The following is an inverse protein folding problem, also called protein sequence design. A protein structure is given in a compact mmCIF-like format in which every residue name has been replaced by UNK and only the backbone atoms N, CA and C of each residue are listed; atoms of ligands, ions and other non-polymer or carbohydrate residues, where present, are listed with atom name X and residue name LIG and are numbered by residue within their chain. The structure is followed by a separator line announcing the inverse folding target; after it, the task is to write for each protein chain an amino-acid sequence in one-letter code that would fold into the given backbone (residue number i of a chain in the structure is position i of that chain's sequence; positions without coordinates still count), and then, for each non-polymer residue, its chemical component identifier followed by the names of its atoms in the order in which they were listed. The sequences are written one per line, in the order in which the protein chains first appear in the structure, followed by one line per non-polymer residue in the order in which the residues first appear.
data_IF_061942949493
#
_entry.id   IF_061942949493
#
_cell.length_a   1.000
_cell.length_b   1.000
_cell.length_c   1.000
_cell.angle_alpha   90.00
_cell.angle_beta   90.00
_cell.angle_gamma   90.00
#
_symmetry.space_group_name_H-M   'P 1'
#
loop_
_entity.id
_entity.type
_entity.pdbx_description
1 polymer ?
#
# COMPACT_ATOMS: atom_id res chain seq x y z
N UNK A 1 10.58 -15.85 -36.61
CA UNK A 1 11.50 -15.52 -35.44
C UNK A 1 12.32 -14.52 -35.98
N UNK A 2 12.54 -13.43 -34.81
CA UNK A 2 12.69 -12.12 -35.12
C UNK A 2 14.06 -11.94 -34.72
N UNK A 3 14.71 -13.34 -34.10
CA UNK A 3 15.95 -13.11 -33.32
C UNK A 3 16.28 -12.34 -32.00
N UNK A 4 14.86 -12.05 -31.37
CA UNK A 4 14.76 -11.19 -30.20
C UNK A 4 14.97 -11.95 -29.07
N UNK A 5 16.22 -11.51 -28.23
CA UNK A 5 16.53 -12.41 -26.60
C UNK A 5 15.64 -11.64 -25.86
N UNK A 6 14.93 -12.41 -24.88
CA UNK A 6 14.24 -11.77 -23.93
C UNK A 6 14.08 -12.77 -22.79
N UNK A 7 14.76 -12.63 -21.51
CA UNK A 7 14.68 -13.56 -20.72
C UNK A 7 13.50 -14.07 -19.59
N UNK A 8 13.39 -14.88 -19.45
CA UNK A 8 12.58 -15.42 -18.47
C UNK A 8 11.18 -13.99 -17.36
N UNK A 9 12.73 -13.40 -16.81
CA UNK A 9 11.97 -12.30 -15.85
C UNK A 9 11.69 -10.89 -16.81
N UNK A 10 12.05 -10.68 -17.77
CA UNK A 10 11.16 -9.98 -18.79
C UNK A 10 9.83 -10.59 -19.26
N UNK A 11 9.68 -11.80 -19.64
CA UNK A 11 8.79 -12.45 -20.05
C UNK A 11 7.50 -12.05 -19.05
N UNK A 12 8.01 -12.51 -17.80
CA UNK A 12 7.20 -12.79 -16.51
C UNK A 12 6.86 -10.83 -16.24
N UNK A 13 6.90 -9.78 -16.54
CA UNK A 13 6.57 -8.12 -16.60
C UNK A 13 6.08 -8.54 -17.56
N UNK A 14 6.39 -8.75 -18.90
CA UNK A 14 4.99 -8.67 -19.82
C UNK A 14 3.41 -9.28 -19.83
N UNK A 15 4.04 -10.71 -19.07
CA UNK A 15 2.72 -11.67 -19.04
C UNK A 15 1.73 -10.72 -17.47
N UNK A 16 2.31 -10.03 -16.81
CA UNK A 16 2.06 -9.41 -15.28
C UNK A 16 0.84 -8.30 -15.99
N UNK A 17 1.99 -7.43 -16.63
CA UNK A 17 1.30 -6.18 -17.29
C UNK A 17 0.29 -6.13 -17.99
N UNK A 18 -0.11 -7.57 -18.79
CA UNK A 18 -1.55 -7.84 -19.97
C UNK A 18 -2.16 -8.24 -19.06
N UNK A 19 -2.67 -8.63 -17.35
CA UNK A 19 -3.58 -9.02 -16.83
C UNK A 19 -3.98 -10.46 -17.74
N UNK A 20 -3.78 -11.20 -18.20
CA UNK A 20 -4.26 -12.61 -18.63
C UNK A 20 -4.67 -11.96 -20.40
N UNK A 21 -4.74 -11.13 -21.21
CA UNK A 21 -4.80 -10.75 -22.36
C UNK A 21 -4.06 -10.97 -23.08
N UNK A 22 -3.65 -12.05 -23.80
CA UNK A 22 -2.80 -12.31 -25.16
C UNK A 22 -2.49 -11.34 -25.76
N UNK A 23 -3.60 -10.26 -25.83
CA UNK A 23 -3.75 -9.32 -26.88
C UNK A 23 -3.05 -7.85 -26.32
N UNK A 24 -3.37 -7.49 -24.96
CA UNK A 24 -2.17 -6.46 -24.31
C UNK A 24 -0.75 -7.17 -24.12
N UNK A 25 -0.43 -8.45 -24.03
CA UNK A 25 1.16 -9.06 -23.74
C UNK A 25 1.22 -8.68 -24.90
N UNK A 26 1.08 -9.27 -26.18
CA UNK A 26 1.38 -8.89 -27.22
C UNK A 26 1.59 -7.25 -27.65
N UNK A 27 0.87 -6.60 -27.70
CA UNK A 27 1.35 -4.84 -27.52
C UNK A 27 1.91 -4.55 -26.73
N UNK A 28 2.35 -4.87 -25.44
CA UNK A 28 3.31 -4.46 -25.28
C UNK A 28 4.68 -5.00 -25.16
N UNK A 29 4.71 -6.41 -25.60
CA UNK A 29 6.12 -6.90 -26.08
C UNK A 29 6.44 -6.40 -27.57
N UNK A 30 5.48 -5.85 -28.70
CA UNK A 30 5.55 -5.08 -29.67
C UNK A 30 6.32 -3.31 -29.36
N UNK A 31 6.14 -2.79 -28.07
CA UNK A 31 5.87 -1.52 -27.77
C UNK A 31 7.79 -1.44 -27.37
N UNK A 32 8.01 -3.12 -25.95
CA UNK A 32 9.02 -3.03 -25.00
C UNK A 32 10.35 -3.25 -26.69
N UNK A 33 10.03 -4.21 -28.02
CA UNK A 33 11.04 -4.63 -29.22
C UNK A 33 11.21 -3.08 -29.59
N UNK A 34 10.01 -2.67 -30.16
CA UNK A 34 10.47 -1.17 -30.54
C UNK A 34 11.51 -0.31 -29.91
N UNK A 35 11.33 -0.16 -28.56
CA UNK A 35 12.59 0.79 -28.09
C UNK A 35 13.63 0.04 -27.67
N UNK A 36 13.48 -1.40 -26.98
CA UNK A 36 14.76 -2.26 -27.09
C UNK A 36 15.45 -3.02 -28.02
N UNK A 37 14.97 -3.24 -28.95
CA UNK A 37 15.77 -3.74 -30.11
C UNK A 37 15.79 -5.65 -30.31
N UNK A 38 16.99 -5.42 -30.05
CA UNK A 38 17.05 -7.40 -30.03
C UNK A 38 17.27 -8.00 -28.89
N UNK A 39 17.76 -7.13 -28.04
CA UNK A 39 18.27 -7.47 -26.58
C UNK A 39 17.48 -6.92 -25.59
N UNK A 40 16.74 -7.52 -24.90
CA UNK A 40 15.64 -6.53 -24.13
C UNK A 40 16.04 -6.83 -22.19
N UNK A 41 16.52 -6.29 -21.86
CA UNK A 41 16.62 -6.86 -20.33
C UNK A 41 14.98 -6.05 -19.31
N UNK A 42 14.82 -6.90 -18.35
CA UNK A 42 13.70 -6.59 -17.88
C UNK A 42 14.12 -5.25 -17.07
N UNK A 43 14.92 -4.61 -16.88
CA UNK A 43 14.67 -3.24 -16.85
C UNK A 43 14.29 -2.03 -17.67
N UNK A 44 14.40 -3.10 -19.09
CA UNK A 44 14.20 -1.76 -20.27
C UNK A 44 12.52 -2.41 -20.50
N UNK A 45 11.72 -3.44 -19.79
CA UNK A 45 10.31 -3.77 -19.93
C UNK A 45 9.63 -2.75 -18.81
N UNK A 46 10.17 -3.19 -17.95
CA UNK A 46 9.90 -1.89 -17.02
C UNK A 46 9.60 -0.52 -16.91
N UNK A 47 10.98 0.12 -17.64
CA UNK A 47 11.01 1.41 -18.23
C UNK A 47 9.83 1.64 -19.49
N UNK A 48 9.66 0.68 -20.61
CA UNK A 48 9.02 0.91 -21.71
C UNK A 48 7.52 0.78 -21.05
N UNK A 49 7.16 -0.04 -20.55
CA UNK A 49 5.85 -0.45 -19.67
C UNK A 49 5.41 0.38 -18.83
N UNK A 50 5.91 1.31 -18.20
CA UNK A 50 5.93 1.94 -16.82
C UNK A 50 5.44 1.02 -15.26
N UNK A 51 6.28 -0.10 -15.90
CA UNK A 51 6.00 -0.86 -14.37
C UNK A 51 6.70 -0.28 -13.15
N UNK A 52 6.20 -0.30 -12.30
CA UNK A 52 6.28 0.00 -10.80
C UNK A 52 7.10 -1.30 -10.05
N UNK A 53 8.76 -0.90 -10.02
CA UNK A 53 9.43 -2.26 -9.42
C UNK A 53 8.97 -2.87 -7.95
N UNK A 54 8.41 -3.48 -8.03
CA UNK A 54 8.10 -4.49 -6.74
C UNK A 54 8.51 -3.61 -5.41
N UNK A 55 10.06 -3.01 -5.44
CA UNK A 55 10.80 -2.63 -4.31
C UNK A 55 10.16 -1.49 -3.67
N UNK A 56 9.71 -0.73 -5.04
CA UNK A 56 8.97 0.56 -4.90
C UNK A 56 8.04 0.61 -4.57
N UNK A 57 7.00 -0.59 -4.51
CA UNK A 57 5.51 -0.74 -3.88
C UNK A 57 5.78 -1.48 -2.23
N UNK A 58 6.72 -1.95 -2.22
CA UNK A 58 6.98 -2.14 -0.51
C UNK A 58 7.29 -1.04 0.25
N UNK A 59 8.37 -0.42 -0.25
CA UNK A 59 8.37 0.85 0.30
C UNK A 59 7.66 1.75 0.50
N UNK A 60 6.53 1.96 -0.62
CA UNK A 60 5.56 2.66 -0.09
C UNK A 60 4.57 1.87 1.46
N UNK A 61 4.64 0.51 1.16
CA UNK A 61 3.67 -0.08 2.30
C UNK A 61 4.77 -0.12 3.40
N UNK A 62 5.83 0.00 3.63
CA UNK A 62 6.79 0.01 5.12
C UNK A 62 6.68 1.40 5.28
N UNK A 63 6.15 2.51 4.49
CA UNK A 63 6.00 3.71 5.08
C UNK A 63 4.91 4.42 5.78
N UNK A 64 3.90 3.32 4.97
CA UNK A 64 2.64 3.27 5.68
C UNK A 64 2.69 2.45 7.13
N UNK A 65 3.29 1.53 7.20
CA UNK A 65 3.59 0.86 8.30
C UNK A 65 3.55 1.19 9.49
N UNK A 66 4.82 2.19 9.24
CA UNK A 66 6.33 3.01 9.79
C UNK A 66 5.51 4.03 10.37
N UNK A 67 4.09 4.93 9.53
CA UNK A 67 3.24 6.17 9.81
C UNK A 67 4.26 7.19 10.03
N UNK A 68 4.96 6.90 9.01
CA UNK A 68 6.05 8.35 8.61
C UNK A 68 5.49 9.22 7.24
N UNK A 69 4.54 9.81 7.52
CA UNK A 69 3.89 11.05 6.49
C UNK A 69 4.58 11.15 5.97
N UNK A 70 6.10 12.06 6.17
CA UNK A 70 7.12 12.85 5.40
C UNK A 70 7.56 12.30 4.64
N UNK A 71 7.66 11.12 4.51
CA UNK A 71 8.48 9.86 3.69
C UNK A 71 7.05 9.67 2.61
N UNK A 72 5.94 10.08 2.70
CA UNK A 72 4.75 9.81 1.84
C UNK A 72 5.18 10.91 0.29
N UNK A 73 5.20 12.35 0.90
CA UNK A 73 5.86 13.27 -0.19
C UNK A 73 6.80 12.73 -0.67
N UNK A 74 7.65 12.39 -0.41
CA UNK A 74 9.41 12.08 -1.25
C UNK A 74 9.25 10.99 -1.61
N UNK A 75 8.61 9.91 -1.72
CA UNK A 75 8.12 8.87 -2.66
C UNK A 75 7.18 9.36 -3.76
N UNK A 76 6.28 9.73 -3.53
CA UNK A 76 5.21 10.27 -4.40
C UNK A 76 6.43 11.53 -5.38
N UNK A 77 7.37 11.95 -4.72
CA UNK A 77 8.28 13.07 -5.61
C UNK A 77 9.47 11.74 -6.43
N UNK A 78 9.29 11.03 -6.17
CA UNK A 78 10.97 10.27 -6.84
C UNK A 78 10.04 9.56 -7.89
N UNK A 79 8.41 9.01 -7.54
CA UNK A 79 7.75 8.53 -8.67
C UNK A 79 7.62 9.26 -9.48
N UNK A 80 7.40 10.56 -9.76
CA UNK A 80 7.25 11.43 -10.56
C UNK A 80 8.25 12.39 -11.19
N UNK A 81 9.64 11.16 -10.52
CA UNK A 81 10.55 12.49 -11.27
C UNK A 81 10.92 10.99 -11.80
N UNK A 82 10.87 9.80 -11.71
CA UNK A 82 11.10 8.19 -12.57
C UNK A 82 10.52 8.33 -13.48
N UNK A 83 9.39 8.72 -13.65
CA UNK A 83 7.86 8.70 -14.77
C UNK A 83 7.11 7.69 -14.65
N UNK A 84 6.93 7.80 -13.19
CA UNK A 84 5.67 6.30 -13.10
C UNK A 84 4.33 7.15 -12.68
N UNK A 85 3.65 5.89 -13.31
CA UNK A 85 2.40 6.64 -13.36
C UNK A 85 1.87 6.29 -11.81
N UNK A 86 1.57 7.22 -11.54
CA UNK A 86 0.84 7.28 -9.95
C UNK A 86 -0.41 6.19 -9.68
N UNK A 87 -1.32 5.94 -10.81
CA UNK A 87 -2.15 5.29 -11.05
C UNK A 87 -1.86 3.68 -10.93
N UNK A 88 -0.90 3.23 -11.84
CA UNK A 88 0.02 2.22 -11.73
C UNK A 88 0.65 1.63 -10.26
N UNK A 89 1.19 2.67 -9.89
CA UNK A 89 1.60 2.52 -8.45
C UNK A 89 0.12 2.34 -7.26
N UNK A 90 -0.73 2.56 -7.22
CA UNK A 90 -2.41 2.36 -6.59
C UNK A 90 -2.47 0.81 -7.15
N UNK A 91 -2.82 0.57 -8.37
CA UNK A 91 -2.77 -0.84 -8.78
C UNK A 91 -1.67 -1.72 -8.31
N UNK A 92 -0.59 -1.60 -8.16
CA UNK A 92 0.46 -2.48 -7.78
C UNK A 92 0.65 -2.57 -5.93
N UNK A 93 0.05 -1.29 -5.52
CA UNK A 93 -0.32 -1.75 -4.37
C UNK A 93 -1.41 -2.42 -3.71
N UNK A 94 -2.65 -1.85 -4.55
CA UNK A 94 -3.72 -2.92 -4.47
C UNK A 94 -3.49 -4.39 -4.29
N UNK A 95 -2.83 -4.49 -5.04
CA UNK A 95 -1.98 -6.41 -5.30
C UNK A 95 -1.37 -6.67 -4.16
N UNK A 96 -0.65 -5.66 -3.61
CA UNK A 96 0.42 -6.32 -2.71
C UNK A 96 -0.65 -6.58 -1.09
N UNK A 97 -1.78 -5.37 -1.02
CA UNK A 97 -2.50 -5.38 -0.01
C UNK A 97 -3.42 -6.68 0.26
N UNK A 98 -3.56 -7.13 -1.03
CA UNK A 98 -4.43 -8.33 -1.47
C UNK A 98 -3.80 -9.86 -1.08
N UNK A 99 -2.37 -9.72 -1.34
CA UNK A 99 -1.31 -11.10 -0.95
C UNK A 99 -1.46 -11.00 0.48
N UNK A 100 -0.93 -9.52 1.43
CA UNK A 100 -0.71 -9.72 2.14
C UNK A 100 -2.08 -10.06 3.03
N UNK A 101 -3.57 -10.05 3.02
CA UNK A 101 -4.45 -10.20 3.37
C UNK A 101 -4.60 -11.61 3.27
N UNK A 102 -3.99 -12.56 1.96
CA UNK A 102 -4.28 -14.02 1.63
C UNK A 102 -3.40 -14.73 2.57
N UNK A 103 -2.23 -13.64 2.55
CA UNK A 103 -1.19 -14.64 3.77
C UNK A 103 -1.73 -14.37 5.45
N UNK A 104 -2.24 -13.15 5.55
CA UNK A 104 -2.92 -12.83 7.05
C UNK A 104 -3.99 -14.07 7.18
N UNK A 105 -4.99 -14.27 6.04
CA UNK A 105 -5.83 -15.62 6.32
C UNK A 105 -4.99 -17.29 6.65
N UNK A 106 -4.35 -17.15 5.28
CA UNK A 106 -3.50 -18.56 4.88
C UNK A 106 -1.83 -17.96 5.10
N UNK A 107 -0.93 -18.36 5.85
CA UNK A 107 0.51 -17.77 5.93
C UNK A 107 1.09 -19.18 4.82
N UNK A 108 0.38 -20.57 4.82
CA UNK A 108 1.48 -21.61 4.10
C UNK A 108 1.13 -21.01 2.76
N UNK A 109 0.24 -20.19 2.04
CA UNK A 109 0.43 -19.47 0.89
C UNK A 109 2.00 -18.61 0.24
N UNK A 110 2.65 -18.51 1.41
CA UNK A 110 3.75 -18.16 1.06
C UNK A 110 4.76 -18.50 0.10
N UNK A 111 4.68 -19.46 0.00
CA UNK A 111 5.45 -20.40 -1.54
C UNK A 111 4.62 -20.48 -2.58
N UNK A 112 3.45 -20.54 -2.39
CA UNK A 112 2.69 -19.83 -3.83
C UNK A 112 3.27 -18.57 -4.84
N UNK A 113 4.00 -19.03 -6.32
CA UNK A 113 4.44 -18.16 -7.00
C UNK A 113 3.73 -16.94 -7.57
N UNK A 114 2.17 -17.25 -7.22
CA UNK A 114 1.23 -16.08 -7.69
C UNK A 114 1.01 -15.01 -6.50
N UNK A 115 1.45 -15.36 -5.44
CA UNK A 115 1.62 -14.59 -4.02
C UNK A 115 3.07 -13.88 -4.22
N UNK A 116 4.05 -15.12 -3.73
CA UNK A 116 5.28 -14.02 -3.99
C UNK A 116 6.34 -15.32 -4.40
N UNK A 117 7.31 -14.18 -4.80
CA UNK A 117 8.65 -14.81 -5.51
C UNK A 117 9.40 -15.45 -4.22
N UNK A 118 10.79 -15.74 -4.48
CA UNK A 118 11.64 -16.32 -3.86
C UNK A 118 12.37 -14.70 -3.04
N UNK A 119 12.58 -13.97 -3.19
CA UNK A 119 12.95 -12.42 -3.04
C UNK A 119 12.14 -11.90 -2.53
N UNK A 120 10.87 -11.62 -3.21
CA UNK A 120 9.71 -11.16 -1.94
C UNK A 120 9.12 -11.28 -0.51
N UNK A 121 9.40 -13.04 -0.17
CA UNK A 121 8.91 -13.82 0.94
C UNK A 121 9.61 -13.06 2.40
N UNK A 122 10.85 -12.89 2.37
CA UNK A 122 11.42 -12.21 3.68
C UNK A 122 10.71 -10.74 3.83
N UNK A 123 10.08 -9.96 2.62
CA UNK A 123 9.95 -8.67 2.88
C UNK A 123 8.37 -8.77 3.05
N UNK A 124 7.27 -9.45 2.33
CA UNK A 124 5.94 -9.69 2.71
C UNK A 124 6.07 -10.35 4.39
N UNK A 125 6.71 -11.72 4.43
CA UNK A 125 6.61 -12.04 6.33
C UNK A 125 6.89 -11.12 7.08
N UNK A 126 7.63 -9.88 6.66
CA UNK A 126 8.25 -8.92 7.59
C UNK A 126 6.98 -7.73 8.02
N UNK A 127 6.19 -7.71 6.41
CA UNK A 127 5.08 -7.14 6.76
C UNK A 127 3.73 -7.28 7.00
N UNK A 128 3.57 -8.86 6.86
CA UNK A 128 1.93 -9.44 7.65
C UNK A 128 1.66 -8.93 8.79
N UNK A 129 3.01 -9.24 10.09
CA UNK A 129 2.11 -9.12 11.19
C UNK A 129 2.14 -7.66 11.27
N UNK A 130 2.56 -6.65 10.54
CA UNK A 130 2.29 -5.07 10.79
C UNK A 130 0.93 -4.36 10.75
N UNK A 131 0.27 -5.24 10.00
CA UNK A 131 -1.42 -5.25 9.46
C UNK A 131 -2.04 -5.74 10.32
N UNK A 132 -3.45 -5.62 10.68
CA UNK A 132 -4.61 -5.87 10.57
C UNK A 132 -4.97 -6.44 9.75
N UNK A 133 -6.34 -7.67 9.78
CA UNK A 133 -7.02 -8.18 9.11
C UNK A 133 -7.77 -6.36 8.23
N UNK A 134 -8.34 -5.48 8.88
CA UNK A 134 -8.91 -4.31 9.03
C UNK A 134 -8.50 -3.21 8.40
N UNK A 135 -6.65 -3.44 8.84
CA UNK A 135 -6.47 -1.92 8.20
C UNK A 135 -5.88 -2.33 6.49
N UNK A 136 -5.69 -4.07 6.18
CA UNK A 136 -5.86 -4.32 4.67
C UNK A 136 -7.29 -4.23 3.99
N UNK A 137 -7.95 -4.32 4.79
CA UNK A 137 -9.06 -4.41 4.14
C UNK A 137 -9.97 -2.63 3.37
N UNK A 138 -9.36 -1.73 4.70
CA UNK A 138 -9.38 -0.25 4.36
C UNK A 138 -8.76 0.33 3.49
N UNK A 139 -7.10 -0.37 3.38
CA UNK A 139 -6.34 -0.15 2.73
C UNK A 139 -6.83 -0.39 1.46
N UNK A 140 -7.01 -1.53 0.87
CA UNK A 140 -7.23 -1.88 -0.29
C UNK A 140 -8.60 -0.97 -0.73
N UNK A 141 -9.62 -0.58 -0.11
CA UNK A 141 -10.96 0.06 -0.52
C UNK A 141 -10.10 1.84 -0.50
N UNK A 142 -8.76 2.06 -0.15
CA UNK A 142 -8.76 3.41 -0.48
C UNK A 142 -7.94 3.68 -1.11
N UNK A 143 -7.01 2.63 -1.89
CA UNK A 143 -6.47 2.14 -2.99
C UNK A 143 -6.67 1.83 -3.92
N UNK A 144 -8.11 1.77 -4.06
CA UNK A 144 -9.02 1.51 -5.46
C UNK A 144 -9.67 2.15 -5.51
N UNK A 145 -9.85 3.01 -4.25
CA UNK A 145 -11.27 4.53 -5.13
C UNK A 145 -9.64 5.58 -5.40
N UNK A 146 -8.36 5.81 -4.66
CA UNK A 146 -7.43 6.19 -5.72
C UNK A 146 -7.09 6.42 -6.80
N UNK A 147 -7.27 4.58 -7.16
CA UNK A 147 -6.54 4.45 -8.38
C UNK A 147 -7.97 5.32 -9.83
N UNK A 148 -9.26 4.96 -9.48
CA UNK A 148 -9.92 6.02 -10.05
C UNK A 148 -10.15 7.32 -9.96
N UNK A 149 -9.87 7.60 -9.02
CA UNK A 149 -9.54 9.53 -9.04
C UNK A 149 -8.50 10.15 -9.45
N UNK A 150 -7.23 9.55 -9.73
CA UNK A 150 -6.01 9.70 -10.41
C UNK A 150 -6.24 9.97 -11.68
N UNK A 151 -7.43 8.80 -12.35
CA UNK A 151 -7.32 8.40 -13.42
C UNK A 151 -7.92 9.62 -14.30
N UNK A 152 -8.96 10.75 -13.56
CA UNK A 152 -9.01 11.56 -14.43
C UNK A 152 -8.73 13.21 -13.54
N UNK A 153 -8.09 12.54 -12.48
CA UNK A 153 -7.40 13.83 -11.99
C UNK A 153 -6.44 14.95 -12.58
N UNK A 154 -6.97 16.51 -12.60
CA UNK A 154 -5.82 17.05 -13.25
C UNK A 154 -4.16 17.44 -12.15
N UNK A 155 -4.47 16.78 -10.90
CA UNK A 155 -3.06 16.65 -10.11
C UNK A 155 -2.97 15.60 -9.42
N UNK A 156 -2.69 14.50 -10.32
CA UNK A 156 -2.47 12.81 -9.74
C UNK A 156 -1.75 12.61 -8.33
N UNK A 157 -0.68 13.23 -8.45
CA UNK A 157 -0.14 13.74 -7.18
C UNK A 157 -0.23 13.82 -5.82
N UNK A 158 -1.65 14.68 -5.80
CA UNK A 158 -2.45 15.01 -4.44
C UNK A 158 -3.59 14.08 -4.07
N UNK A 159 -3.73 13.23 -5.06
CA UNK A 159 -4.89 12.25 -4.68
C UNK A 159 -4.29 10.94 -4.23
N UNK A 160 -2.51 10.71 -5.00
CA UNK A 160 -1.97 9.72 -3.94
C UNK A 160 -1.27 10.56 -2.83
N UNK A 161 -1.07 11.21 -2.65
CA UNK A 161 -0.11 11.36 -1.67
C UNK A 161 -1.69 11.35 -0.83
N UNK A 162 -2.61 12.26 -0.92
CA UNK A 162 -3.84 12.29 0.48
C UNK A 162 -4.52 10.40 0.31
N UNK A 163 -4.43 9.77 -0.60
CA UNK A 163 -4.81 8.49 -0.10
C UNK A 163 -3.69 7.15 0.52
N UNK A 164 -2.85 7.65 0.17
CA UNK A 164 -1.46 6.98 1.39
C UNK A 164 -1.65 8.03 2.80
N UNK A 165 -1.61 8.66 3.17
CA UNK A 165 -2.08 9.59 4.35
C UNK A 165 -3.43 9.27 4.99
N UNK A 166 -4.40 9.21 4.11
CA UNK A 166 -5.59 8.41 4.39
C UNK A 166 -5.30 6.80 5.06
N UNK A 167 -4.50 5.87 4.14
CA UNK A 167 -4.35 4.78 4.74
C UNK A 167 -3.82 4.96 5.77
N UNK A 168 -3.08 5.86 6.19
CA UNK A 168 -1.94 5.47 7.39
C UNK A 168 -2.78 5.93 8.81
N UNK A 169 -3.89 7.38 8.67
CA UNK A 169 -5.20 7.57 9.20
C UNK A 169 -6.16 6.07 9.84
N UNK A 170 -6.37 5.64 8.78
CA UNK A 170 -7.29 4.97 8.52
C UNK A 170 -6.96 3.70 10.06
N UNK A 171 -5.51 3.17 9.73
CA UNK A 171 -4.87 2.28 10.92
C UNK A 171 -4.86 2.54 11.90
N UNK A 172 -5.22 3.35 12.31
CA UNK A 172 -5.54 4.18 13.91
C UNK A 172 -6.74 4.02 14.99
N UNK A 173 -7.67 3.81 13.65
CA UNK A 173 -8.99 3.55 14.26
C UNK A 173 -9.37 2.07 14.50
N UNK A 174 -9.33 2.12 16.45
CA UNK A 174 -9.31 0.49 17.09
C UNK A 174 -10.92 0.71 16.64
N UNK A 175 -11.36 -0.67 16.85
CA UNK A 175 -12.95 -0.91 16.68
C UNK A 175 -13.79 -0.85 18.09
N UNK A 176 -14.75 -0.01 17.48
CA UNK A 176 -15.65 0.14 18.87
C UNK A 176 -15.77 -0.63 19.89
N UNK A 177 -15.57 -2.44 19.40
CA UNK A 177 -15.83 -3.29 19.93
C UNK A 177 -14.85 -3.40 21.15
N UNK A 178 -13.48 -3.25 20.83
CA UNK A 178 -12.36 -3.20 21.58
C UNK A 178 -12.27 -2.30 22.49
N UNK A 179 -12.71 -0.61 22.18
CA UNK A 179 -12.98 0.15 23.49
C UNK A 179 -14.07 0.28 24.14
N UNK A 180 -15.19 -0.56 24.01
CA UNK A 180 -15.87 -1.09 24.76
C UNK A 180 -15.50 -1.70 25.75
N UNK A 181 -14.55 -3.53 25.11
CA UNK A 181 -14.43 -4.31 26.12
C UNK A 181 -13.25 -3.91 26.63
N UNK A 182 -12.30 -2.80 26.58
CA UNK A 182 -11.68 -2.42 27.44
C UNK A 182 -12.38 -1.67 28.45
N UNK A 183 -13.31 -0.54 28.26
CA UNK A 183 -14.08 -0.39 29.18
C UNK A 183 -14.22 -0.83 30.10
N UNK A 184 -14.93 -2.14 29.84
CA UNK A 184 -15.43 -3.06 30.85
C UNK A 184 -14.71 -4.27 31.56
N UNK A 185 -13.59 -4.02 30.83
CA UNK A 185 -12.43 -4.38 31.61
C UNK A 185 -11.67 -3.70 32.96
N UNK A 186 -12.16 -2.32 33.02
CA UNK A 186 -11.44 -1.47 33.56
C UNK A 186 -12.24 -1.76 35.07
N UNK A 187 -11.64 -2.24 35.95
CA UNK A 187 -12.73 -2.12 37.44
C UNK A 187 -13.13 -1.04 37.81
N UNK A 188 -14.37 -1.13 38.45
CA UNK A 188 -15.05 0.11 38.44
C UNK A 188 -14.93 1.15 39.61
N UNK A 189 -13.20 1.26 40.13
CA UNK A 189 -12.61 1.58 41.21
C UNK A 189 -12.35 3.04 41.11
N UNK A 190 -11.74 4.11 40.13
CA UNK A 190 -11.79 5.43 39.78
C UNK A 190 -12.29 6.16 39.36
N UNK A 191 -13.82 6.13 39.55
CA UNK A 191 -14.84 7.37 39.15
C UNK A 191 -15.46 7.46 40.36
N UNK A 192 -14.73 7.51 41.42
CA UNK A 192 -15.02 7.95 42.57
C UNK A 192 -14.38 8.94 43.74
N UNK A 193 -13.99 9.34 43.70
CA UNK A 193 -13.40 10.23 44.68
C UNK A 193 -13.36 12.18 44.40
N UNK A 194 -14.63 12.16 43.90
CA UNK A 194 -14.97 13.79 44.47
C UNK A 194 -14.48 14.84 45.68
N UNK A 195 -13.17 15.47 45.79
CA UNK A 195 -12.78 16.14 46.59
C UNK A 195 -14.38 16.95 47.23
N UNK A 196 -14.37 16.89 48.82
CA UNK A 196 -15.22 17.63 49.14
C UNK A 196 -15.07 19.25 49.19
N UNK A 197 -15.65 19.73 48.45
CA UNK A 197 -15.69 21.69 48.58
C UNK A 197 -15.82 21.93 50.18
N UNK A 198 -14.64 22.27 50.68
CA UNK A 198 -14.84 23.13 51.38
C UNK A 198 -15.48 24.36 51.39
N UNK A 199 -16.45 24.44 52.95
CA UNK A 199 -17.11 25.89 53.28
C UNK A 199 -16.75 27.05 53.05
N UNK A 200 -17.11 28.01 51.83
CA UNK A 200 -17.46 29.43 51.46
C UNK A 200 -17.24 30.34 53.17
N UNK A 201 -16.04 30.44 53.36
CA UNK A 201 -15.82 31.35 54.99
C UNK A 201 -16.97 32.40 54.24
N UNK A 202 -17.71 33.38 55.19
CA UNK A 202 -18.60 34.80 55.19
C UNK A 202 -17.61 35.71 55.23
N UNK A 203 -17.43 36.84 53.91
CA UNK A 203 -16.46 38.30 54.21
C UNK A 203 -17.39 38.41 55.95
N UNK A 204 -17.26 39.28 56.90
CA UNK A 204 -18.23 40.44 57.35
C UNK A 204 -17.74 41.84 56.44
N UNK A 205 -19.60 42.45 56.61
CA UNK A 205 -19.59 43.88 55.95
C UNK A 205 -19.12 44.48 57.46
N UNK A 206 -18.47 45.69 56.54
CA UNK A 206 -18.45 46.96 57.51
C UNK A 206 -18.41 48.00 56.49
#
# INVERSE_FOLDING_TARGET
AEGITINEAGLALIARSAEGSMRDAQSALDQVIAFAGESVTPAEVSAVLGLVGRDAVFDVAETVADETAPRVFELAGRFMEAGFDLRSVCRELSRLVRDLLVLKVDPSRITDPEIATDAERERLEALVPRFSREDLLRGFDVLSRAEFEIRSASQPRYHFEVAMLRWMHLRKLVPLTELIDGLEQQPAGVLGAGQPRSPRAKRPVA
#
